data_IF_386421009355
#
_entry.id   IF_386421009355
#
_cell.length_a   1.000
_cell.length_b   1.000
_cell.length_c   1.000
_cell.angle_alpha   90.00
_cell.angle_beta   90.00
_cell.angle_gamma   90.00
#
_symmetry.space_group_name_H-M   'P 1'
#
loop_
_entity.id
_entity.type
_entity.pdbx_description
1 polymer ?
#
# COMPACT_ATOMS: atom_id res chain seq x y z
N UNK A 1 -7.26 -2.95 8.85
CA UNK A 1 -7.19 -1.81 7.74
C UNK A 1 -8.02 -0.93 7.33
N UNK A 2 -9.35 -1.74 6.47
CA UNK A 2 -10.64 -1.34 6.08
C UNK A 2 -11.47 -0.81 6.70
N UNK A 3 -11.46 -1.28 8.23
CA UNK A 3 -12.72 -1.00 8.81
C UNK A 3 -13.28 0.15 9.39
N UNK A 4 -12.67 1.49 9.15
CA UNK A 4 -12.58 2.98 8.90
C UNK A 4 -13.77 3.14 7.57
N UNK A 5 -12.99 3.06 6.75
CA UNK A 5 -13.49 2.99 5.30
C UNK A 5 -14.61 2.50 5.28
N UNK A 6 -14.60 0.89 5.41
CA UNK A 6 -15.89 0.01 5.69
C UNK A 6 -17.03 0.99 6.44
N UNK A 7 -16.64 1.31 7.68
CA UNK A 7 -17.83 1.89 8.69
C UNK A 7 -18.13 3.05 7.81
N UNK A 8 -17.27 4.09 7.27
CA UNK A 8 -17.79 5.23 6.50
C UNK A 8 -18.55 5.30 5.41
N UNK A 9 -18.54 3.50 4.78
CA UNK A 9 -18.77 3.69 3.76
C UNK A 9 -20.68 3.27 3.88
N UNK A 10 -20.78 2.55 5.21
CA UNK A 10 -22.09 2.10 5.73
C UNK A 10 -22.53 0.87 5.07
N UNK A 11 -21.91 0.09 4.71
CA UNK A 11 -22.44 -0.94 3.77
C UNK A 11 -22.37 -0.19 1.71
N UNK A 12 -22.46 0.62 1.88
CA UNK A 12 -22.57 0.85 0.11
C UNK A 12 -20.74 0.56 -0.26
N UNK A 13 -20.59 0.22 -1.58
CA UNK A 13 -19.05 0.42 -1.73
C UNK A 13 -18.21 1.47 -1.90
N UNK A 14 -17.18 1.13 -1.50
CA UNK A 14 -16.11 2.14 -1.31
C UNK A 14 -15.27 2.89 -2.83
N UNK A 15 -15.20 3.90 -3.25
CA UNK A 15 -15.11 4.65 -4.68
C UNK A 15 -13.45 4.49 -4.21
N UNK A 16 -12.82 3.84 -5.74
CA UNK A 16 -11.42 3.84 -6.06
C UNK A 16 -11.22 5.37 -5.73
N UNK A 17 -11.48 6.21 -5.23
CA UNK A 17 -10.85 7.85 -5.28
C UNK A 17 -10.68 8.14 -3.72
N UNK A 18 -11.80 7.19 -3.07
CA UNK A 18 -12.04 7.30 -1.54
C UNK A 18 -10.96 6.39 -1.13
N UNK A 19 -11.12 5.06 -1.62
CA UNK A 19 -9.98 4.56 -1.09
C UNK A 19 -8.32 5.12 -0.99
N UNK A 20 -8.51 5.76 -2.46
CA UNK A 20 -6.75 6.14 -2.53
C UNK A 20 -6.74 7.63 -1.75
N UNK A 21 -7.64 8.09 -1.69
CA UNK A 21 -7.55 9.40 -0.62
C UNK A 21 -7.19 9.47 0.78
N UNK A 22 -7.51 7.69 1.39
CA UNK A 22 -7.22 7.75 2.83
C UNK A 22 -5.94 6.52 2.70
N UNK A 23 -5.01 6.61 2.08
CA UNK A 23 -4.17 6.12 1.53
C UNK A 23 -3.10 6.62 1.89
N UNK A 24 -1.94 6.70 3.22
CA UNK A 24 -0.99 7.30 3.22
C UNK A 24 0.45 6.84 3.10
N UNK A 25 1.34 7.39 2.55
CA UNK A 25 2.39 6.27 2.54
C UNK A 25 3.37 6.86 3.58
N UNK A 26 3.88 5.62 4.28
CA UNK A 26 4.88 5.69 5.88
C UNK A 26 6.26 5.17 5.80
N UNK A 27 6.33 4.52 4.51
CA UNK A 27 7.88 4.13 4.04
C UNK A 27 7.90 3.92 2.83
N UNK A 28 9.22 4.63 1.95
CA UNK A 28 9.67 4.32 0.82
C UNK A 28 10.79 3.24 0.84
N UNK A 29 10.94 2.09 0.66
CA UNK A 29 11.78 1.56 0.70
C UNK A 29 13.22 1.31 -0.56
N UNK A 30 14.05 1.86 -0.93
CA UNK A 30 15.02 1.31 -2.15
C UNK A 30 15.84 0.18 -1.54
N UNK A 31 15.51 -0.56 -2.50
CA UNK A 31 16.26 -2.15 -1.97
C UNK A 31 17.03 -2.05 -3.34
N UNK A 32 18.40 -2.15 -3.24
CA UNK A 32 19.96 -2.02 -4.22
C UNK A 32 19.90 -4.09 -3.92
N UNK A 33 19.26 -4.66 -5.16
CA UNK A 33 19.45 -5.89 -4.45
C UNK A 33 21.12 -5.91 -5.10
N UNK A 34 21.86 -6.96 -4.19
CA UNK A 34 23.13 -7.95 -4.78
C UNK A 34 22.57 -9.12 -5.31
N UNK A 35 21.97 -9.26 -6.62
CA UNK A 35 21.95 -10.43 -7.36
C UNK A 35 20.70 -9.81 -8.45
N UNK A 36 19.65 -11.04 -9.29
CA UNK A 36 18.66 -10.95 -10.02
C UNK A 36 17.38 -10.44 -9.35
N UNK A 37 17.48 -9.63 -7.98
CA UNK A 37 16.23 -9.40 -7.57
C UNK A 37 15.43 -8.20 -8.56
N UNK A 38 14.41 -8.21 -8.99
CA UNK A 38 13.61 -7.17 -9.97
C UNK A 38 12.97 -6.13 -9.84
N UNK A 39 12.42 -6.77 -7.88
CA UNK A 39 11.88 -4.94 -7.35
C UNK A 39 13.08 -4.08 -6.74
N UNK A 40 13.02 -2.89 -7.30
CA UNK A 40 13.96 -1.93 -6.72
C UNK A 40 13.34 -1.01 -5.69
N UNK A 41 12.22 -0.65 -5.77
CA UNK A 41 11.27 -0.08 -5.04
C UNK A 41 10.01 -0.78 -3.98
N UNK A 42 9.97 -0.32 -2.90
CA UNK A 42 8.67 -1.01 -2.36
C UNK A 42 7.85 0.36 -1.13
N UNK A 43 6.85 0.91 -1.96
CA UNK A 43 5.99 2.05 -1.29
C UNK A 43 5.33 1.05 -0.32
N UNK A 44 4.93 1.70 1.01
CA UNK A 44 4.12 1.15 1.81
C UNK A 44 3.22 2.07 2.81
N UNK A 45 2.21 1.51 2.33
CA UNK A 45 0.62 2.36 2.54
C UNK A 45 -0.16 1.95 3.88
N UNK A 46 -0.05 3.06 4.69
CA UNK A 46 -1.36 2.62 5.23
C UNK A 46 -2.45 3.37 5.57
N UNK A 47 -3.66 3.36 5.78
CA UNK A 47 -5.19 3.73 5.73
C UNK A 47 -5.65 3.80 7.09
N UNK A 48 -5.19 3.48 8.21
CA UNK A 48 -5.76 3.85 9.67
C UNK A 48 -4.53 3.47 10.38
N UNK A 49 -3.24 4.51 11.02
CA UNK A 49 -1.80 3.72 11.36
C UNK A 49 -2.58 3.66 12.93
N UNK A 50 -3.59 4.62 13.34
CA UNK A 50 -3.82 4.53 14.91
C UNK A 50 -4.28 3.25 14.95
N UNK A 51 -5.44 2.20 14.24
CA UNK A 51 -6.46 1.28 14.57
C UNK A 51 -5.61 0.14 13.88
N UNK A 52 -4.73 0.16 13.09
CA UNK A 52 -4.49 -1.25 12.47
C UNK A 52 -2.82 -1.12 12.01
N UNK A 53 -1.60 -1.94 12.20
CA UNK A 53 -0.40 -2.11 11.73
C UNK A 53 0.02 -2.30 10.28
N UNK A 54 -1.12 -3.03 9.51
CA UNK A 54 -1.24 -3.39 8.64
C UNK A 54 -0.74 -2.58 7.38
N UNK A 55 0.00 -3.40 6.86
CA UNK A 55 0.94 -2.26 5.75
C UNK A 55 0.23 -2.44 3.84
N UNK A 56 -0.38 -2.29 3.24
CA UNK A 56 -0.25 -2.21 1.70
C UNK A 56 1.04 -1.66 1.19
N UNK A 57 1.64 -2.92 0.70
CA UNK A 57 3.01 -2.90 -0.07
C UNK A 57 3.16 -3.06 -1.21
N UNK A 58 3.30 -1.89 -2.26
CA UNK A 58 3.11 -1.69 -4.03
C UNK A 58 4.66 -1.92 -4.37
N UNK A 59 5.09 -3.26 -4.79
CA UNK A 59 6.41 -3.39 -5.76
C UNK A 59 6.82 -2.38 -6.81
N UNK A 60 7.66 -1.88 -7.11
CA UNK A 60 7.84 -1.43 -8.34
C UNK A 60 9.09 -1.63 -8.98
N UNK A 61 9.64 -1.71 -10.37
CA UNK A 61 10.55 -2.04 -10.90
C UNK A 61 11.26 -0.81 -10.94
N UNK A 62 12.52 -0.84 -11.23
CA UNK A 62 13.02 0.63 -11.65
C UNK A 62 12.69 1.35 -13.22
N UNK A 63 11.90 0.53 -14.13
CA UNK A 63 11.19 1.36 -15.45
C UNK A 63 9.93 2.23 -14.56
N UNK A 64 9.31 1.77 -13.20
CA UNK A 64 8.20 2.25 -12.50
C UNK A 64 7.10 1.57 -13.05
N UNK A 65 7.22 0.51 -13.57
CA UNK A 65 6.07 -0.70 -13.48
C UNK A 65 6.27 -1.73 -11.99
N UNK A 66 4.73 -1.41 -11.72
CA UNK A 66 4.10 -2.29 -10.59
C UNK A 66 4.51 -3.88 -10.74
N UNK A 67 5.09 -4.10 -10.06
CA UNK A 67 5.43 -5.98 -10.21
C UNK A 67 4.54 -6.85 -9.15
N UNK A 68 3.88 -5.96 -7.53
CA UNK A 68 3.09 -6.64 -7.46
C UNK A 68 2.47 -5.35 -6.21
N UNK A 69 1.49 -5.84 -5.15
CA UNK A 69 0.96 -5.44 -4.38
C UNK A 69 0.06 -6.48 -3.36
N UNK A 70 1.05 -6.38 -2.02
CA UNK A 70 0.63 -7.10 -1.51
C UNK A 70 0.07 -6.81 -0.18
N UNK A 71 -0.36 -7.53 0.52
CA UNK A 71 -0.98 -6.68 2.02
C UNK A 71 0.03 -7.62 3.44
N UNK A 72 0.84 -6.56 3.88
CA UNK A 72 1.75 -7.24 4.89
C UNK A 72 1.32 -6.57 6.78
N UNK A 73 1.87 -7.65 7.15
CA UNK A 73 1.11 -7.83 8.88
C UNK A 73 2.40 -7.68 9.44
#
# INVERSE_FOLDING_TARGET
>A
MIKRLTREANGEPISVDAFTAAMHPVRIGLWHPTGEAETRIVMDYTIDAAASDELLAVKVARDGTVTSVDWES
#
